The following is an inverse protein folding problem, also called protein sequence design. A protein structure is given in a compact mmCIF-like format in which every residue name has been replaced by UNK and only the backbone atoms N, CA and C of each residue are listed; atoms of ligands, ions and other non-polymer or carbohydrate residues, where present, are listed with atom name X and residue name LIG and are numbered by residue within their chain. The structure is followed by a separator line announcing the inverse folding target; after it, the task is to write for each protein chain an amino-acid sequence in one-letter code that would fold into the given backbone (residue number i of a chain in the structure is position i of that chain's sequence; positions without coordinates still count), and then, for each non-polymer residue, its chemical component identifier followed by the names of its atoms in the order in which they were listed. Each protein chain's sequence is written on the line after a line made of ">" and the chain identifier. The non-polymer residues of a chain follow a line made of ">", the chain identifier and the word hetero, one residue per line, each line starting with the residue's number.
data_IF_513565472014
#
_entry.id   IF_513565472014
#
_cell.length_a   1.000
_cell.length_b   1.000
_cell.length_c   1.000
_cell.angle_alpha   90.00
_cell.angle_beta   90.00
_cell.angle_gamma   90.00
#
_symmetry.space_group_name_H-M   'P 1'
#
loop_
_entity.id
_entity.type
_entity.pdbx_description
1 polymer ?
#
# COMPACT_ATOMS: atom_id res chain seq x y z
N UNK A 1 -0.55 10.15 -2.40
CA UNK A 1 -1.60 10.58 -1.29
C UNK A 1 -2.06 12.11 -0.93
N UNK A 2 -3.12 12.29 0.07
CA UNK A 2 -3.64 13.61 -0.16
C UNK A 2 -3.38 14.01 1.17
N UNK A 3 -2.57 15.41 1.63
CA UNK A 3 -2.47 15.70 2.80
C UNK A 3 -3.91 16.35 3.68
N UNK A 4 -4.13 15.77 5.12
CA UNK A 4 -4.46 15.59 6.03
C UNK A 4 -5.29 16.93 5.96
N UNK A 5 -4.71 17.90 5.92
CA UNK A 5 -4.90 19.26 6.75
C UNK A 5 -5.70 20.08 5.20
N UNK A 6 -4.95 19.99 4.13
CA UNK A 6 -5.26 20.89 2.89
C UNK A 6 -6.17 19.99 1.70
N UNK A 7 -6.02 18.92 1.51
CA UNK A 7 -6.63 18.42 0.77
C UNK A 7 -5.89 17.88 -0.34
N UNK A 8 -4.38 18.74 -0.52
CA UNK A 8 -3.63 18.83 -1.70
C UNK A 8 -2.97 17.06 -2.13
N UNK A 9 -3.26 16.83 -3.55
CA UNK A 9 -2.68 15.93 -3.55
C UNK A 9 -1.33 16.01 -3.70
N UNK A 10 -0.45 15.51 -3.25
CA UNK A 10 1.24 14.65 -3.53
C UNK A 10 1.37 14.29 -4.25
N UNK A 11 2.15 14.75 -5.32
CA UNK A 11 2.88 13.94 -6.41
C UNK A 11 4.25 14.08 -6.04
N UNK A 12 4.58 12.37 -6.12
CA UNK A 12 6.17 12.30 -5.71
C UNK A 12 6.49 13.04 -6.88
N UNK A 13 7.98 14.06 -6.41
CA UNK A 13 8.68 14.25 -7.46
C UNK A 13 9.47 13.24 -8.15
N UNK A 14 9.52 12.61 -9.63
CA UNK A 14 9.54 11.43 -10.68
C UNK A 14 11.73 12.10 -9.90
N UNK A 15 12.22 10.69 -9.20
CA UNK A 15 13.68 11.05 -8.81
C UNK A 15 14.41 11.85 -9.72
N UNK A 16 15.11 13.23 -9.14
CA UNK A 16 16.16 14.00 -9.60
C UNK A 16 17.18 12.72 -10.31
N UNK A 17 17.27 12.71 -11.76
CA UNK A 17 18.54 12.02 -11.65
C UNK A 17 19.82 13.10 -11.03
N UNK A 18 20.63 12.28 -10.18
CA UNK A 18 21.88 12.82 -10.22
C UNK A 18 22.50 13.10 -11.56
N UNK A 19 22.68 14.81 -11.70
CA UNK A 19 23.93 15.04 -12.49
C UNK A 19 25.20 15.41 -11.56
N UNK A 20 25.61 14.49 -11.13
CA UNK A 20 27.03 15.32 -10.51
C UNK A 20 27.46 16.37 -11.34
N UNK A 21 27.73 17.31 -10.44
CA UNK A 21 28.97 18.12 -10.57
C UNK A 21 29.49 18.53 -9.38
N UNK A 22 31.07 18.32 -9.19
CA UNK A 22 32.02 18.58 -8.22
C UNK A 22 31.78 20.03 -8.15
N UNK A 23 32.87 20.68 -6.59
CA UNK A 23 33.75 21.32 -6.32
C UNK A 23 33.70 21.21 -4.90
N UNK A 24 35.25 21.85 -4.89
CA UNK A 24 35.97 21.10 -3.28
C UNK A 24 34.92 21.03 -2.46
N UNK A 25 35.30 20.18 -1.26
CA UNK A 25 36.85 20.41 -0.89
C UNK A 25 37.15 19.07 -0.06
N UNK A 26 38.27 18.75 -0.03
CA UNK A 26 39.57 18.12 1.09
C UNK A 26 38.84 17.62 2.07
N UNK A 27 38.67 16.41 2.76
CA UNK A 27 39.67 15.95 4.20
C UNK A 27 39.41 14.55 4.08
N UNK A 28 40.75 13.71 3.43
CA UNK A 28 40.75 12.24 3.97
C UNK A 28 40.60 11.73 5.48
N UNK A 29 39.70 10.96 5.71
CA UNK A 29 40.28 9.87 6.83
C UNK A 29 39.18 8.75 7.29
N UNK A 30 40.11 7.41 7.21
CA UNK A 30 39.76 6.28 8.01
C UNK A 30 38.03 5.74 7.54
N UNK A 31 38.05 5.02 6.71
CA UNK A 31 37.06 3.65 7.18
C UNK A 31 37.35 2.72 8.72
N UNK A 32 37.17 3.35 9.80
CA UNK A 32 36.73 2.63 10.78
C UNK A 32 35.01 2.46 11.15
N UNK A 33 34.62 0.94 11.32
CA UNK A 33 33.49 0.72 12.32
C UNK A 33 32.81 1.74 12.81
N UNK A 34 31.57 2.39 12.44
CA UNK A 34 30.49 2.38 13.34
C UNK A 34 28.96 2.85 12.49
N UNK A 35 28.08 1.94 13.16
CA UNK A 35 26.64 2.56 13.04
C UNK A 35 26.13 3.50 11.77
N UNK A 36 24.69 2.03 10.88
CA UNK A 36 24.37 3.06 10.10
C UNK A 36 23.84 4.48 10.44
N UNK A 37 23.64 5.25 9.40
CA UNK A 37 23.17 6.50 9.57
C UNK A 37 21.81 6.52 9.43
N UNK A 38 20.58 6.35 10.25
CA UNK A 38 20.21 6.69 10.30
C UNK A 38 20.00 8.13 10.84
N UNK A 39 19.05 9.06 10.23
CA UNK A 39 19.16 10.52 10.44
C UNK A 39 19.62 11.35 9.27
N UNK A 40 18.89 11.32 8.60
CA UNK A 40 18.35 12.86 7.97
C UNK A 40 17.81 12.11 6.56
N UNK A 41 16.74 12.01 6.83
CA UNK A 41 15.13 11.81 6.17
C UNK A 41 15.16 13.42 5.65
N UNK A 42 14.61 13.81 4.30
CA UNK A 42 14.46 14.96 3.95
C UNK A 42 12.52 15.48 4.85
N UNK A 43 12.74 16.46 5.47
CA UNK A 43 11.52 16.87 5.99
C UNK A 43 10.59 16.93 4.92
N UNK A 44 9.69 15.95 4.70
CA UNK A 44 8.40 15.87 3.75
C UNK A 44 7.56 17.00 3.95
N UNK A 45 7.42 17.80 3.68
CA UNK A 45 6.22 19.02 4.21
C UNK A 45 5.36 19.58 2.88
N UNK A 46 4.52 19.40 3.49
CA UNK A 46 3.46 19.68 2.42
C UNK A 46 3.42 20.96 1.49
N UNK A 47 3.93 21.41 0.20
CA UNK A 47 4.03 22.52 -0.22
C UNK A 47 2.87 23.76 -0.12
N UNK A 48 1.88 23.15 0.63
CA UNK A 48 0.37 24.48 0.40
C UNK A 48 0.18 24.77 2.14
N UNK A 49 0.75 23.57 3.04
CA UNK A 49 -0.06 24.19 4.26
C UNK A 49 1.25 23.76 5.36
N UNK A 50 2.61 23.72 4.74
CA UNK A 50 3.57 23.58 5.30
C UNK A 50 3.61 22.76 6.54
N UNK A 51 2.78 21.67 6.58
CA UNK A 51 2.76 20.42 7.54
C UNK A 51 3.37 19.39 7.37
N UNK A 52 4.07 19.44 8.10
CA UNK A 52 5.22 17.85 8.49
C UNK A 52 4.45 16.45 8.23
N UNK A 53 4.73 15.88 6.80
CA UNK A 53 4.24 14.60 6.19
C UNK A 53 4.64 13.67 6.75
N UNK A 54 5.76 13.77 7.05
CA UNK A 54 7.24 12.42 7.57
C UNK A 54 6.33 11.19 8.39
N UNK A 55 5.31 11.51 9.35
CA UNK A 55 4.80 10.65 10.13
C UNK A 55 3.52 9.86 8.65
N UNK A 56 3.15 10.72 8.24
CA UNK A 56 2.33 10.31 7.00
C UNK A 56 2.70 9.16 5.69
N UNK A 57 4.02 9.80 5.70
CA UNK A 57 4.78 8.46 4.50
C UNK A 57 5.15 7.24 6.06
N UNK A 58 5.50 7.45 7.10
CA UNK A 58 5.94 6.39 7.91
C UNK A 58 4.68 5.51 7.81
N UNK A 59 3.14 6.35 8.14
CA UNK A 59 1.93 5.21 8.29
C UNK A 59 1.90 4.17 6.68
N UNK A 60 1.91 5.21 5.51
CA UNK A 60 1.68 4.91 4.16
C UNK A 60 2.58 3.42 4.08
N UNK A 61 3.81 3.59 4.19
CA UNK A 61 4.78 2.56 4.53
C UNK A 61 4.87 1.57 4.80
N UNK A 62 4.25 1.56 6.39
CA UNK A 62 3.92 0.76 7.16
C UNK A 62 2.39 -0.15 6.96
N UNK A 63 1.67 0.26 5.88
CA UNK A 63 0.51 -0.10 5.58
C UNK A 63 0.63 -0.91 4.47
N UNK A 64 1.85 -0.57 3.70
CA UNK A 64 2.47 -1.22 2.64
C UNK A 64 2.94 -2.67 2.74
N UNK A 65 4.05 -2.31 4.07
CA UNK A 65 4.60 -3.68 4.47
C UNK A 65 3.66 -4.67 4.86
N UNK A 66 2.09 -4.03 5.94
CA UNK A 66 1.69 -5.20 6.42
C UNK A 66 1.17 -6.29 4.89
N UNK A 67 0.56 -5.03 4.07
CA UNK A 67 -0.32 -5.83 2.45
C UNK A 67 0.82 -6.61 2.42
N UNK A 68 2.47 -6.24 1.94
CA UNK A 68 3.26 -7.11 1.61
C UNK A 68 3.14 -8.53 2.64
N UNK A 69 3.26 -8.52 3.61
CA UNK A 69 3.37 -9.73 4.70
C UNK A 69 2.53 -10.27 4.52
N UNK A 70 0.44 -9.87 4.66
CA UNK A 70 -0.42 -10.27 4.35
C UNK A 70 -0.35 -11.41 2.87
N UNK A 71 0.49 -10.95 1.76
CA UNK A 71 0.30 -11.46 0.33
C UNK A 71 1.47 -12.66 0.78
N UNK A 72 2.77 -12.39 1.79
CA UNK A 72 3.46 -13.59 2.00
C UNK A 72 2.57 -14.43 2.45
N UNK A 73 2.19 -14.42 4.09
CA UNK A 73 1.29 -15.51 4.82
C UNK A 73 0.18 -15.81 3.66
N UNK A 74 -0.45 -15.42 2.76
CA UNK A 74 -1.35 -15.78 1.79
C UNK A 74 -1.23 -17.14 1.11
N UNK A 75 0.27 -16.53 0.53
CA UNK A 75 0.98 -17.82 -0.25
C UNK A 75 1.43 -18.87 0.43
N UNK A 76 1.41 -18.85 1.69
CA UNK A 76 1.85 -20.27 2.71
C UNK A 76 0.50 -20.50 3.30
N UNK A 77 -0.80 -20.32 3.07
CA UNK A 77 -1.86 -20.83 3.38
C UNK A 77 -2.41 -20.08 4.45
N UNK A 78 -1.76 -19.36 5.47
CA UNK A 78 -2.08 -18.87 6.78
C UNK A 78 -3.25 -17.56 6.57
N UNK A 79 -4.47 -18.06 5.99
CA UNK A 79 -5.32 -17.58 5.46
C UNK A 79 -6.01 -15.96 6.89
N UNK A 80 -5.73 -17.01 8.48
CA UNK A 80 -6.33 -15.68 9.33
C UNK A 80 -5.36 -14.66 9.53
N UNK A 81 -3.73 -15.16 9.27
CA UNK A 81 -3.08 -13.59 9.77
C UNK A 81 -2.40 -13.50 8.52
N UNK A 82 -3.01 -13.48 7.46
CA UNK A 82 -3.23 -12.74 5.94
C UNK A 82 -4.32 -11.53 6.19
N UNK A 83 -5.24 -12.11 6.72
CA UNK A 83 -6.38 -11.01 6.64
C UNK A 83 -6.47 -10.13 8.39
N UNK A 84 -5.36 -10.62 9.42
CA UNK A 84 -5.25 -9.63 10.67
C UNK A 84 -4.18 -8.56 9.77
N UNK A 85 -3.06 -9.30 8.95
CA UNK A 85 -1.78 -7.82 8.19
C UNK A 85 -2.89 -6.82 7.16
N UNK A 86 -3.59 -7.66 6.29
CA UNK A 86 -4.25 -7.05 4.97
C UNK A 86 -5.72 -5.77 5.99
N UNK A 87 -5.95 -6.26 7.20
CA UNK A 87 -6.47 -5.15 8.13
C UNK A 87 -5.82 -4.33 8.48
N UNK A 88 -4.86 -4.35 9.31
CA UNK A 88 -3.92 -3.26 9.62
C UNK A 88 -3.65 -2.37 8.54
N UNK A 89 -3.23 -3.02 7.28
CA UNK A 89 -3.14 -2.11 6.01
C UNK A 89 -4.41 -0.87 5.84
N UNK A 90 -5.32 -1.23 5.75
CA UNK A 90 -6.74 -1.27 5.35
C UNK A 90 -6.96 -0.11 6.53
N UNK A 91 -6.34 -0.24 7.36
CA UNK A 91 -6.89 0.57 8.78
C UNK A 91 -6.30 2.13 8.66
N UNK A 92 -4.46 1.68 8.17
CA UNK A 92 -3.82 2.94 8.31
C UNK A 92 -3.91 3.52 7.08
N UNK A 93 -4.50 2.81 5.72
CA UNK A 93 -4.84 3.30 4.24
C UNK A 93 -5.99 2.70 3.68
N UNK A 94 -7.48 2.68 3.90
CA UNK A 94 -8.48 2.45 3.47
C UNK A 94 -8.71 2.75 1.91
N UNK A 95 -8.10 3.37 1.53
CA UNK A 95 -8.30 4.03 -0.16
C UNK A 95 -7.56 3.06 -1.02
N UNK A 96 -6.41 2.22 -0.85
CA UNK A 96 -6.03 1.59 -1.57
C UNK A 96 -7.08 0.69 -2.66
N UNK A 97 -6.76 0.24 -3.46
CA UNK A 97 -8.20 -0.66 -4.03
C UNK A 97 -7.63 -1.95 -3.77
N UNK A 98 -6.08 -2.28 -4.01
CA UNK A 98 -5.26 -3.61 -3.83
C UNK A 98 -5.81 -4.58 -2.58
N UNK A 99 -6.06 -3.41 -1.30
CA UNK A 99 -6.26 -4.21 0.22
C UNK A 99 -7.35 -4.91 -0.27
N UNK A 100 -8.25 -3.85 -0.44
CA UNK A 100 -10.14 -4.49 -0.49
C UNK A 100 -10.17 -5.25 -1.39
N UNK A 101 -9.13 -5.79 -2.60
CA UNK A 101 -9.23 -7.10 -3.25
C UNK A 101 -8.46 -7.98 -2.51
N UNK A 102 -7.55 -7.82 -1.97
CA UNK A 102 -7.00 -9.06 -1.35
C UNK A 102 -7.95 -9.60 0.09
N UNK A 103 -8.22 -8.24 0.68
CA UNK A 103 -9.74 -8.53 1.64
C UNK A 103 -10.80 -9.54 0.82
N UNK A 104 -11.06 -9.22 0.01
CA UNK A 104 -12.03 -10.14 -0.74
C UNK A 104 -11.72 -11.51 -1.05
N UNK A 105 -10.36 -11.45 -1.59
CA UNK A 105 -9.95 -12.90 -2.25
C UNK A 105 -9.53 -13.73 -0.59
N UNK A 106 -9.45 -13.39 0.72
CA UNK A 106 -9.41 -13.94 1.84
C UNK A 106 -10.24 -14.23 2.51
N UNK A 107 -11.56 -13.49 2.36
CA UNK A 107 -12.95 -14.37 2.46
C UNK A 107 -13.84 -14.87 1.46
N UNK A 108 -12.95 -15.31 0.22
CA UNK A 108 -13.45 -15.97 -0.72
C UNK A 108 -13.13 -17.30 -0.55
N UNK A 109 -11.64 -17.28 0.19
CA UNK A 109 -10.80 -18.67 0.49
C UNK A 109 -11.29 -19.32 2.04
N UNK A 110 -12.14 -18.24 2.61
CA UNK A 110 -12.62 -18.85 3.98
C UNK A 110 -14.51 -19.04 3.38
N UNK A 111 -14.54 -18.75 2.27
CA UNK A 111 -16.28 -19.80 1.70
C UNK A 111 -17.19 -18.67 1.97
N UNK A 112 -16.90 -17.28 2.65
CA UNK A 112 -17.59 -16.29 2.78
C UNK A 112 -17.58 -15.78 1.59
N UNK A 113 -18.61 -16.22 0.55
CA UNK A 113 -18.49 -15.33 -0.45
C UNK A 113 -19.37 -13.59 -0.46
N UNK A 114 -20.23 -13.27 0.03
CA UNK A 114 -20.84 -12.13 0.38
C UNK A 114 -20.22 -10.76 0.64
N UNK A 115 -19.40 -11.88 1.88
CA UNK A 115 -17.86 -10.49 2.59
C UNK A 115 -16.90 -9.87 1.23
N UNK A 116 -16.59 -11.34 0.31
CA UNK A 116 -16.01 -11.00 -0.59
C UNK A 116 -16.06 -10.48 -1.79
N UNK A 117 -17.65 -9.91 -2.28
CA UNK A 117 -18.38 -9.52 -3.54
C UNK A 117 -18.06 -8.23 -2.73
N UNK A 118 -18.33 -7.80 -1.62
CA UNK A 118 -18.87 -6.43 -1.09
C UNK A 118 -17.27 -5.76 -0.51
N UNK A 119 -16.38 -6.25 -0.63
CA UNK A 119 -14.55 -5.88 -0.63
C UNK A 119 -14.19 -5.99 -1.86
N UNK A 120 -14.82 -6.65 -2.85
CA UNK A 120 -14.15 -6.49 -4.34
C UNK A 120 -14.87 -5.29 -4.97
N UNK A 121 -16.18 -5.12 -4.60
CA UNK A 121 -17.04 -3.87 -4.86
C UNK A 121 -16.48 -2.53 -4.49
N UNK A 122 -15.84 -2.75 -3.23
CA UNK A 122 -15.13 -1.56 -2.55
C UNK A 122 -13.32 -1.28 -3.55
N UNK A 123 -13.26 -2.41 -3.74
CA UNK A 123 -11.70 -2.29 -4.78
C UNK A 123 -12.10 -1.69 -5.66
N UNK A 124 -12.79 -1.81 -6.39
CA UNK A 124 -13.35 -0.87 -7.67
C UNK A 124 -13.94 0.36 -7.79
N UNK A 125 -14.77 0.50 -6.29
CA UNK A 125 -14.89 2.26 -6.60
C UNK A 125 -13.64 3.00 -6.41
N UNK A 126 -12.89 2.82 -6.06
CA UNK A 126 -11.42 2.76 -5.65
C UNK A 126 -10.61 3.31 -7.21
N UNK A 127 -10.70 2.14 -7.24
CA UNK A 127 -9.87 1.68 -8.87
C UNK A 127 -11.00 0.83 -9.70
N UNK A 128 -11.37 1.62 -10.68
CA UNK A 128 -12.49 0.70 -11.77
C UNK A 128 -11.49 -0.43 -12.26
N UNK A 129 -10.47 -0.30 -12.65
CA UNK A 129 -9.43 -1.19 -13.30
C UNK A 129 -8.83 -1.84 -12.91
N UNK A 130 -9.39 -2.62 -11.63
CA UNK A 130 -8.95 -3.70 -10.92
C UNK A 130 -8.74 -4.49 -11.26
N UNK A 131 -7.79 -5.24 -11.72
CA UNK A 131 -8.01 -6.64 -12.92
C UNK A 131 -8.70 -7.85 -12.05
N UNK A 132 -7.89 -7.63 -10.67
CA UNK A 132 -8.15 -9.07 -9.84
C UNK A 132 -9.55 -8.60 -9.13
N UNK A 133 -10.08 -7.36 -8.77
CA UNK A 133 -11.42 -7.43 -8.30
C UNK A 133 -12.44 -7.38 -9.03
N UNK A 134 -12.05 -7.65 -10.80
CA UNK A 134 -12.64 -7.54 -11.77
C UNK A 134 -13.00 -9.04 -12.17
N UNK A 135 -11.68 -9.66 -12.15
CA UNK A 135 -11.63 -11.16 -12.65
C UNK A 135 -12.58 -12.19 -11.72
N UNK A 136 -12.65 -11.49 -10.41
CA UNK A 136 -13.51 -12.31 -9.26
C UNK A 136 -14.35 -12.48 -9.17
N UNK A 137 -15.18 -11.17 -9.26
CA UNK A 137 -16.65 -10.80 -9.52
C UNK A 137 -17.09 -11.57 -10.55
N UNK A 138 -16.58 -11.40 -11.71
CA UNK A 138 -16.91 -11.79 -13.09
C UNK A 138 -16.87 -13.60 -12.77
N UNK A 139 -16.09 -13.81 -12.23
CA UNK A 139 -15.83 -15.39 -11.65
C UNK A 139 -17.38 -15.79 -11.00
N UNK A 140 -17.39 -15.27 -10.06
CA UNK A 140 -18.71 -15.59 -8.93
C UNK A 140 -19.88 -15.33 -9.63
N UNK A 141 -20.04 -14.32 -10.47
CA UNK A 141 -21.37 -14.27 -10.92
C UNK A 141 -21.51 -15.14 -11.97
N UNK A 142 -20.70 -15.99 -12.93
CA UNK A 142 -20.84 -16.65 -13.78
C UNK A 142 -20.76 -18.60 -12.91
N UNK A 143 -20.24 -18.13 -12.11
CA UNK A 143 -20.42 -19.64 -11.25
C UNK A 143 -21.99 -19.76 -10.64
N UNK A 144 -22.57 -18.33 -10.06
CA UNK A 144 -24.22 -18.24 -9.85
C UNK A 144 -24.86 -18.43 -10.79
N UNK A 145 -24.54 -18.03 -11.71
CA UNK A 145 -25.48 -18.46 -13.23
C UNK A 145 -25.62 -20.40 -13.20
N UNK A 146 -24.14 -20.63 -13.73
CA UNK A 146 -24.55 -22.23 -13.42
C UNK A 146 -25.25 -23.26 -12.75
N UNK A 147 -25.37 -22.70 -11.40
CA UNK A 147 -25.94 -23.21 -10.47
C UNK A 147 -27.16 -23.28 -10.45
N UNK A 148 -28.23 -22.06 -11.56
CA UNK A 148 -29.13 -21.85 -11.66
C UNK A 148 -30.16 -22.47 -13.02
N UNK A 149 -29.43 -23.39 -13.31
CA UNK A 149 -29.47 -24.40 -14.32
C UNK A 149 -29.73 -25.83 -14.60
#
# INVERSE_FOLDING_TARGET
>A
MKCPVCGAIYRPTKGSRETGKNEGDKETREITNAQCPMLNAPSITCKRCKVDLSDLFSLHDQAIWDHREALYLLSQGRYSEAAMHNNQAIALYSSNADFHALAGKLWALQGEFREAIASWQQALKFDPENAIACDCLQMIQLMAKNNQT
#
